data_IF_973781133901
#
_entry.id   IF_973781133901
#
_cell.length_a   1.000
_cell.length_b   1.000
_cell.length_c   1.000
_cell.angle_alpha   90.00
_cell.angle_beta   90.00
_cell.angle_gamma   90.00
#
_symmetry.space_group_name_H-M   'P 1'
#
loop_
_entity.id
_entity.type
_entity.pdbx_description
1 polymer ?
#
# COMPACT_ATOMS: atom_id res chain seq x y z
N UNK A 1 7.68 -10.60 5.00
CA UNK A 1 6.38 -11.03 4.57
C UNK A 1 5.11 -10.69 5.20
N UNK A 2 5.49 -10.63 7.01
CA UNK A 2 4.34 -10.23 8.14
C UNK A 2 4.31 -9.02 8.16
N UNK A 3 2.92 -8.38 7.85
CA UNK A 3 2.83 -6.74 7.72
C UNK A 3 2.39 -6.35 9.36
N UNK A 4 2.53 -5.13 9.30
CA UNK A 4 2.33 -4.59 10.97
C UNK A 4 0.75 -4.33 11.14
N UNK A 5 0.17 -3.67 10.21
CA UNK A 5 -1.60 -4.02 9.72
C UNK A 5 -1.91 -4.49 9.13
N UNK A 6 -3.33 -5.07 9.18
CA UNK A 6 -4.09 -5.49 8.03
C UNK A 6 -5.51 -4.84 8.45
N UNK A 7 -5.27 -4.47 7.07
CA UNK A 7 -6.77 -3.12 7.09
C UNK A 7 -7.90 -3.76 5.54
N UNK A 8 -9.21 -3.65 5.49
CA UNK A 8 -9.47 -4.19 4.60
C UNK A 8 -9.40 -3.25 3.03
N UNK A 9 -9.15 -1.79 3.44
CA UNK A 9 -8.87 -0.67 2.21
C UNK A 9 -8.23 0.80 2.86
N UNK A 10 -7.99 1.60 1.75
CA UNK A 10 -7.39 3.12 2.23
C UNK A 10 -8.49 3.61 3.28
N UNK A 11 -9.90 3.33 2.85
CA UNK A 11 -11.22 4.06 3.91
C UNK A 11 -10.79 3.91 5.15
N UNK A 12 -10.29 2.83 6.19
CA UNK A 12 -10.30 2.42 7.59
C UNK A 12 -8.67 2.67 8.00
N UNK A 13 -7.87 3.60 7.13
CA UNK A 13 -6.78 4.00 8.00
C UNK A 13 -7.51 5.38 8.73
N UNK A 14 -6.99 5.68 10.15
CA UNK A 14 -6.88 7.19 10.44
C UNK A 14 -5.42 7.84 9.99
N UNK A 15 -5.51 8.68 9.00
CA UNK A 15 -4.32 9.58 8.68
C UNK A 15 -3.67 10.24 9.38
N UNK A 16 -4.42 11.07 10.47
CA UNK A 16 -4.92 11.97 11.02
C UNK A 16 -3.87 11.12 12.50
N UNK A 17 -4.13 10.38 12.60
CA UNK A 17 -3.55 9.12 13.98
C UNK A 17 -2.19 9.00 13.47
N UNK A 18 -1.78 8.81 12.36
CA UNK A 18 -0.39 8.60 11.85
C UNK A 18 0.35 9.80 11.94
N UNK A 19 -0.28 10.71 11.25
CA UNK A 19 0.69 11.42 11.03
C UNK A 19 0.99 12.58 12.93
N UNK A 20 -0.61 12.42 13.65
CA UNK A 20 0.33 12.52 15.51
C UNK A 20 1.36 11.71 15.68
N UNK A 21 1.68 10.45 14.82
CA UNK A 21 2.35 9.49 15.48
C UNK A 21 3.78 10.13 15.22
N UNK A 22 4.49 10.80 13.65
CA UNK A 22 4.90 11.36 13.21
C UNK A 22 5.48 10.51 12.14
N UNK A 23 3.93 9.40 11.20
CA UNK A 23 4.41 9.56 9.74
C UNK A 23 4.29 10.84 9.14
N UNK A 24 5.08 11.09 8.06
CA UNK A 24 5.65 11.95 7.36
C UNK A 24 4.87 11.75 5.97
N UNK A 25 4.66 10.41 5.26
CA UNK A 25 3.57 10.01 3.69
C UNK A 25 3.86 8.82 3.96
N UNK A 26 3.04 8.23 3.19
CA UNK A 26 2.50 7.44 2.18
C UNK A 26 2.65 6.95 1.04
N UNK A 27 3.57 5.73 1.21
CA UNK A 27 3.80 4.80 -0.30
C UNK A 27 2.03 4.16 -0.70
N UNK A 28 2.00 4.51 -1.52
CA UNK A 28 0.98 3.61 -1.81
C UNK A 28 1.04 2.02 -2.84
N UNK A 29 0.81 1.35 -3.27
CA UNK A 29 0.50 0.12 -4.46
C UNK A 29 -0.31 1.05 -5.34
N UNK A 30 -0.85 0.51 -6.56
CA UNK A 30 -1.35 1.14 -7.31
C UNK A 30 -2.67 -0.05 -7.93
N UNK A 31 -2.24 -1.10 -8.44
CA UNK A 31 -3.51 -2.09 -8.94
C UNK A 31 -3.65 -2.72 -7.57
N UNK A 32 -5.55 -3.49 -7.67
CA UNK A 32 -5.82 -4.21 -6.64
C UNK A 32 -5.26 -3.34 -5.22
N UNK A 33 -4.82 -1.89 -5.18
CA UNK A 33 -4.74 -1.53 -3.82
C UNK A 33 -5.74 -0.18 -3.94
N UNK A 34 -5.23 0.69 -4.99
CA UNK A 34 -5.87 2.08 -5.43
C UNK A 34 -6.94 2.23 -6.27
N UNK A 35 -6.45 1.26 -7.19
CA UNK A 35 -7.80 1.06 -8.74
C UNK A 35 -7.66 -0.20 -8.87
N UNK A 36 -8.79 -1.10 -9.27
CA UNK A 36 -8.73 -2.17 -10.33
C UNK A 36 -8.02 -2.10 -10.71
N UNK A 37 -7.68 -3.77 -10.97
CA UNK A 37 -6.46 -4.22 -12.02
C UNK A 37 -6.42 -3.38 -13.14
N UNK A 38 -5.19 -2.55 -13.63
CA UNK A 38 -5.12 -2.23 -15.36
C UNK A 38 -5.96 -0.94 -15.31
N UNK A 39 -6.83 -0.41 -14.18
CA UNK A 39 -7.23 0.97 -14.45
C UNK A 39 -6.43 1.86 -14.04
N UNK A 40 -7.11 3.07 -14.53
CA UNK A 40 -5.96 3.79 -14.22
C UNK A 40 -6.65 5.04 -13.37
N UNK A 41 -8.09 4.84 -12.96
CA UNK A 41 -8.70 6.08 -12.10
C UNK A 41 -8.74 5.30 -10.21
N UNK A 42 -9.07 5.96 -9.43
CA UNK A 42 -8.97 5.55 -7.82
C UNK A 42 -10.14 5.05 -8.17
N UNK A 43 -10.56 3.80 -7.49
CA UNK A 43 -11.60 3.26 -7.13
C UNK A 43 -12.92 4.07 -6.20
N UNK A 44 -13.85 4.89 -7.23
CA UNK A 44 -15.03 5.94 -6.07
C UNK A 44 -14.83 5.43 -4.75
N UNK A 45 -15.06 3.83 -4.16
CA UNK A 45 -15.07 4.07 -2.58
C UNK A 45 -13.78 4.80 -1.62
N UNK A 46 -12.83 4.93 -2.16
CA UNK A 46 -11.13 5.17 -2.36
C UNK A 46 -11.02 6.80 -2.22
N UNK A 47 -11.71 7.16 -3.24
CA UNK A 47 -11.15 9.03 -3.56
C UNK A 47 -11.38 9.74 -2.34
N UNK A 48 -12.49 9.66 -1.94
CA UNK A 48 -12.58 10.01 -0.24
C UNK A 48 -11.47 10.24 1.21
N UNK A 49 -10.67 8.54 0.70
CA UNK A 49 -9.60 8.32 1.71
C UNK A 49 -8.12 8.78 1.06
N UNK A 50 -8.04 8.72 -0.26
CA UNK A 50 -6.93 9.51 -0.97
C UNK A 50 -6.81 10.88 -0.98
N UNK A 51 -7.87 11.18 -0.77
CA UNK A 51 -8.31 13.07 -0.39
C UNK A 51 -7.89 12.90 0.82
N UNK A 52 -8.60 12.64 2.01
CA UNK A 52 -7.94 12.77 3.17
C UNK A 52 -6.12 12.61 3.76
N UNK A 53 -5.67 11.86 3.07
CA UNK A 53 -4.57 11.65 3.25
C UNK A 53 -3.66 12.73 2.36
N UNK A 54 -4.30 13.44 0.98
CA UNK A 54 -3.24 14.35 0.77
C UNK A 54 -3.21 15.54 1.27
N UNK A 55 -4.46 15.47 2.12
CA UNK A 55 -4.66 16.72 2.80
C UNK A 55 -3.73 16.92 4.19
N UNK A 56 -3.72 15.55 5.00
CA UNK A 56 -3.40 15.29 6.04
C UNK A 56 -1.66 15.06 5.41
N UNK A 57 -1.23 14.26 5.11
CA UNK A 57 0.60 14.48 4.79
C UNK A 57 1.03 15.87 3.65
N UNK A 58 -0.17 16.19 3.19
CA UNK A 58 0.32 16.71 1.42
C UNK A 58 0.83 16.39 0.34
N UNK A 59 -0.20 16.74 -0.73
CA UNK A 59 0.35 16.28 -2.27
C UNK A 59 1.49 15.30 -2.54
N UNK A 60 2.58 15.96 -2.17
CA UNK A 60 3.91 15.50 -2.67
C UNK A 60 4.46 14.23 -1.41
N UNK A 61 4.02 14.45 -0.37
CA UNK A 61 4.01 13.13 0.48
C UNK A 61 2.89 11.73 0.57
N UNK A 62 2.35 11.69 -0.50
CA UNK A 62 1.27 10.24 -0.60
C UNK A 62 1.77 10.15 -2.56
N UNK A 63 2.64 9.15 -2.55
CA UNK A 63 3.38 8.56 -3.75
C UNK A 63 2.48 7.45 -3.73
N UNK A 64 2.37 7.36 -5.14
CA UNK A 64 2.09 5.90 -5.69
C UNK A 64 3.33 5.12 -6.56
N UNK A 65 3.47 3.77 -6.14
CA UNK A 65 4.55 3.07 -6.14
C UNK A 65 3.75 1.62 -7.35
N UNK A 66 3.81 1.90 -8.58
CA UNK A 66 3.54 0.98 -9.59
C UNK A 66 4.93 0.17 -9.63
N UNK A 67 4.66 -1.51 -9.94
CA UNK A 67 5.45 -2.52 -10.20
C UNK A 67 5.27 -2.09 -12.21
N UNK A 68 4.78 -1.60 -12.85
CA UNK A 68 4.54 -1.29 -14.07
C UNK A 68 5.38 0.24 -14.52
N UNK A 69 4.04 0.84 -14.18
CA UNK A 69 4.33 2.41 -14.21
C UNK A 69 5.87 3.14 -13.07
N UNK A 70 6.47 4.06 -14.43
CA UNK A 70 7.60 4.63 -13.76
C UNK A 70 8.98 3.36 -13.34
N UNK A 71 8.80 2.16 -14.13
CA UNK A 71 9.72 1.93 -13.98
C UNK A 71 10.60 1.43 -15.72
N UNK A 72 11.80 0.44 -15.53
CA UNK A 72 12.70 0.58 -17.21
C UNK A 72 11.53 -0.01 -18.04
N UNK A 73 10.29 -0.90 -17.34
CA UNK A 73 9.54 -1.26 -18.78
C UNK A 73 8.34 -0.52 -19.07
N UNK A 74 8.37 0.86 -18.35
CA UNK A 74 7.85 2.30 -18.92
C UNK A 74 8.62 3.12 -19.72
N UNK A 75 8.72 2.18 -20.98
CA UNK A 75 9.12 3.88 -22.04
C UNK A 75 8.87 5.03 -22.06
N UNK A 76 9.91 6.11 -21.46
CA UNK A 76 9.71 7.35 -21.44
C UNK A 76 8.90 7.97 -20.15
N UNK A 77 8.49 7.09 -19.36
CA UNK A 77 7.63 7.28 -18.19
C UNK A 77 6.27 7.51 -18.63
N UNK A 78 5.59 7.60 -19.80
CA UNK A 78 4.39 7.77 -20.16
C UNK A 78 2.99 7.29 -19.51
N UNK A 79 3.02 5.76 -19.14
CA UNK A 79 2.27 5.33 -18.17
C UNK A 79 2.10 5.97 -16.94
N UNK A 80 3.46 6.32 -16.23
CA UNK A 80 3.53 7.15 -14.73
C UNK A 80 2.90 8.86 -14.99
N UNK A 81 3.16 9.07 -16.17
CA UNK A 81 3.19 10.93 -16.77
C UNK A 81 0.69 10.30 -16.52
N UNK A 82 0.15 9.80 -17.15
CA UNK A 82 -0.87 9.20 -17.11
C UNK A 82 -1.63 9.17 -16.31
N UNK A 83 -0.75 7.94 -14.89
CA UNK A 83 -1.30 8.33 -14.08
C UNK A 83 -1.51 9.45 -13.16
N UNK A 84 0.26 10.14 -13.34
CA UNK A 84 0.15 11.18 -12.45
C UNK A 84 -1.06 12.19 -12.84
N UNK A 85 -1.59 12.13 -14.19
CA UNK A 85 -2.82 13.20 -14.24
C UNK A 85 -4.35 12.62 -13.80
N UNK A 86 -3.91 11.33 -13.88
CA UNK A 86 -5.43 10.60 -13.67
C UNK A 86 -5.52 10.49 -11.98
N UNK A 87 -4.75 10.25 -11.34
CA UNK A 87 -4.76 10.22 -9.75
C UNK A 87 -4.10 11.31 -9.13
N UNK A 88 -4.20 12.32 -9.76
CA UNK A 88 -3.37 13.53 -9.23
C UNK A 88 -2.86 13.29 -7.71
N UNK A 89 -1.29 12.47 -8.14
CA UNK A 89 -0.63 12.20 -6.81
C UNK A 89 0.41 11.38 -7.81
N UNK A 90 2.02 12.04 -7.09
CA UNK A 90 2.82 11.88 -7.12
C UNK A 90 3.40 10.00 -8.11
N UNK A 91 3.93 9.47 -9.00
CA UNK A 91 3.99 8.26 -9.05
C UNK A 91 5.75 8.24 -9.34
N UNK A 92 6.05 7.27 -8.61
CA UNK A 92 7.55 7.04 -8.15
C UNK A 92 8.43 6.16 -9.82
N UNK A 93 9.10 6.85 -9.73
CA UNK A 93 10.16 6.57 -11.07
C UNK A 93 11.18 6.12 -10.81
N UNK A 94 11.38 4.52 -11.12
CA UNK A 94 12.67 3.82 -10.54
C UNK A 94 13.45 2.81 -12.05
N UNK A 95 14.69 2.76 -11.36
CA UNK A 95 15.27 1.89 -12.10
C UNK A 95 15.39 0.60 -11.87
N UNK A 96 14.23 0.11 -10.84
CA UNK A 96 14.14 -1.11 -10.53
C UNK A 96 12.69 -1.73 -10.11
N UNK A 97 12.31 -2.49 -10.03
CA UNK A 97 10.91 -3.16 -9.83
C UNK A 97 11.24 -3.61 -8.26
N UNK A 98 10.21 -3.89 -7.64
CA UNK A 98 9.69 -3.94 -6.27
C UNK A 98 10.80 -5.78 -6.13
N UNK A 99 10.98 -6.00 -4.84
CA UNK A 99 11.20 -5.48 -3.58
C UNK A 99 12.57 -4.30 -3.72
N UNK A 100 13.45 -4.29 -4.59
CA UNK A 100 14.30 -3.14 -4.89
C UNK A 100 14.05 -1.55 -5.63
N UNK A 101 15.11 -0.76 -5.55
CA UNK A 101 14.74 0.71 -5.77
C UNK A 101 14.02 1.63 -4.82
N UNK A 102 14.33 1.32 -3.54
CA UNK A 102 14.14 2.34 -2.49
C UNK A 102 14.83 3.93 -2.37
N UNK A 103 15.80 3.83 -3.01
CA UNK A 103 17.04 5.06 -3.41
C UNK A 103 16.14 6.38 -3.98
N UNK A 104 15.09 5.68 -4.59
CA UNK A 104 14.41 7.41 -5.68
C UNK A 104 13.32 7.48 -4.26
N UNK A 105 12.46 6.53 -3.75
CA UNK A 105 11.46 7.05 -2.51
C UNK A 105 12.23 8.19 -1.21
N UNK A 106 13.67 7.31 -0.95
CA UNK A 106 14.52 8.14 0.03
C UNK A 106 14.80 9.48 -0.37
N UNK A 107 15.21 9.64 -2.19
CA UNK A 107 15.33 10.54 -2.18
C UNK A 107 14.07 11.49 -2.42
N UNK A 108 13.05 11.61 -2.84
CA UNK A 108 11.69 12.01 -3.02
C UNK A 108 11.24 12.96 -1.32
N UNK A 109 11.24 11.79 -0.80
CA UNK A 109 10.75 12.55 0.87
C UNK A 109 12.36 13.03 1.68
N UNK A 110 13.26 13.72 0.71
CA UNK A 110 13.97 14.50 1.40
C UNK A 110 15.14 13.59 2.52
N UNK A 111 15.31 12.50 2.22
CA UNK A 111 16.28 11.62 2.83
C UNK A 111 15.73 11.33 4.53
N UNK A 112 14.42 11.93 4.42
CA UNK A 112 13.59 10.90 5.46
C UNK A 112 13.77 9.57 5.89
N UNK A 113 14.17 9.55 7.33
CA UNK A 113 14.06 8.39 8.06
C UNK A 113 12.75 7.13 7.34
N UNK A 114 12.67 5.97 6.91
CA UNK A 114 11.97 5.10 6.45
C UNK A 114 10.72 4.92 7.49
N UNK A 115 11.65 4.21 9.01
CA UNK A 115 10.40 4.08 9.83
C UNK A 115 9.62 5.79 10.06
N UNK A 116 9.61 6.55 9.31
CA UNK A 116 8.39 7.59 9.39
C UNK A 116 7.51 7.73 7.99
N UNK A 117 7.93 6.31 7.63
CA UNK A 117 7.22 6.09 5.67
C UNK A 117 5.86 5.14 5.90
N UNK A 118 4.97 4.78 5.30
CA UNK A 118 4.19 3.67 5.27
C UNK A 118 4.33 2.74 4.11
N UNK A 119 4.02 1.85 4.03
CA UNK A 119 4.27 1.18 2.80
C UNK A 119 2.43 0.24 2.85
N UNK A 120 2.07 0.84 1.73
CA UNK A 120 0.59 0.02 1.55
C UNK A 120 0.41 -0.39 0.27
N UNK A 121 -0.14 -1.64 0.57
CA UNK A 121 -0.32 -2.71 -0.65
C UNK A 121 -1.26 -3.96 -0.52
N UNK A 122 -1.68 -4.25 -1.10
CA UNK A 122 -2.56 -5.52 -1.38
C UNK A 122 -1.56 -7.25 -1.30
N UNK A 123 -0.05 -7.11 -1.76
CA UNK A 123 0.92 -8.37 -2.09
C UNK A 123 1.65 -8.31 -1.08
N UNK A 124 1.53 -9.60 -0.40
CA UNK A 124 2.57 -9.57 0.97
C UNK A 124 3.88 -10.04 0.10
N UNK A 125 4.74 -10.10 -0.86
CA UNK A 125 5.77 -10.60 -1.63
C UNK A 125 6.45 -9.39 -1.79
N UNK A 126 5.36 -8.62 -2.39
CA UNK A 126 6.33 -7.23 -3.39
C UNK A 126 5.95 -6.09 -1.75
N UNK A 127 4.66 -5.83 -1.62
CA UNK A 127 4.54 -4.45 -0.83
C UNK A 127 5.02 -4.78 0.62
N UNK A 128 4.24 -5.59 1.25
CA UNK A 128 4.69 -5.83 2.82
C UNK A 128 6.25 -6.01 3.02
N UNK A 129 6.85 -6.86 1.59
CA UNK A 129 8.29 -7.16 2.02
C UNK A 129 9.02 -5.97 1.54
N UNK A 130 9.11 -5.21 0.54
CA UNK A 130 9.53 -4.27 -0.09
C UNK A 130 9.17 -2.82 1.67
N UNK A 131 8.02 -2.64 2.29
CA UNK A 131 8.45 -2.05 3.48
C UNK A 131 9.27 -2.55 4.42
N UNK A 132 9.06 -3.55 4.60
CA UNK A 132 9.44 -4.44 5.96
C UNK A 132 11.13 -4.33 5.81
N UNK A 133 11.94 -4.82 4.45
CA UNK A 133 12.88 -4.29 3.75
C UNK A 133 13.77 -3.72 3.82
N UNK A 134 13.03 -2.14 4.07
CA UNK A 134 13.82 -0.87 3.91
C UNK A 134 12.71 -0.41 5.29
N UNK A 135 12.14 -0.68 6.37
CA UNK A 135 12.50 -0.32 7.54
C UNK A 135 11.07 0.54 7.58
N UNK A 136 9.97 0.47 6.86
CA UNK A 136 8.94 1.12 7.23
C UNK A 136 8.01 0.25 7.45
N UNK A 137 6.63 0.89 8.10
CA UNK A 137 5.83 0.66 8.35
C UNK A 137 4.76 0.01 7.32
N UNK A 138 4.05 -1.24 7.41
CA UNK A 138 3.32 -1.70 6.45
C UNK A 138 2.26 -2.02 6.70
N UNK A 139 1.18 -2.01 6.38
CA UNK A 139 -0.13 -1.98 5.93
C UNK A 139 -0.64 -2.75 4.57
N UNK A 140 -1.08 -4.14 5.23
CA UNK A 140 -1.51 -4.93 4.11
C UNK A 140 -3.54 -4.60 4.10
N UNK A 141 -3.34 -4.19 2.67
CA UNK A 141 -4.94 -4.34 2.29
C UNK A 141 -5.47 -5.66 1.79
N UNK A 142 -7.14 -5.71 2.04
CA UNK A 142 -7.06 -6.14 0.83
C UNK A 142 -7.36 -6.37 -0.18
N UNK A 143 -7.14 -7.27 -1.78
CA UNK A 143 -7.37 -6.97 -3.09
C UNK A 143 -8.82 -5.98 -3.32
N UNK A 144 -8.77 -5.29 -4.50
CA UNK A 144 -9.96 -4.41 -4.36
C UNK A 144 -11.31 -5.62 -5.38
N UNK A 145 -10.60 -6.23 -6.50
CA UNK A 145 -11.30 -7.11 -6.92
C UNK A 145 -10.42 -8.85 -7.42
N UNK A 146 -10.81 -10.23 -7.46
CA UNK A 146 -10.35 -10.89 -8.35
C UNK A 146 -10.54 -11.33 -9.51
N UNK A 147 -11.15 -10.31 -10.41
CA UNK A 147 -11.44 -10.58 -11.97
C UNK A 147 -10.38 -9.48 -12.77
N UNK A 148 -9.64 -10.14 -13.89
CA UNK A 148 -8.98 -10.14 -14.57
C UNK A 148 -7.51 -10.42 -14.63
N UNK A 149 -7.15 -11.29 -13.36
CA UNK A 149 -5.64 -11.88 -12.90
C UNK A 149 -5.82 -13.17 -13.75
N UNK A 150 -4.53 -13.41 -14.29
CA UNK A 150 -4.35 -14.87 -14.79
C UNK A 150 -4.09 -16.04 -13.68
N UNK A 151 -4.84 -16.99 -13.68
CA UNK A 151 -4.84 -18.29 -12.94
C UNK A 151 -3.43 -18.47 -12.18
N UNK A 152 -2.36 -18.28 -12.66
CA UNK A 152 -1.10 -18.91 -11.86
C UNK A 152 -1.02 -17.57 -11.75
N UNK A 153 -1.51 -16.35 -11.15
CA UNK A 153 -1.56 -15.71 -9.80
C UNK A 153 -2.24 -15.14 -9.56
N UNK A 154 -3.45 -15.58 -9.13
CA UNK A 154 -4.34 -16.43 -8.18
C UNK A 154 -3.70 -17.37 -7.61
N UNK A 155 -3.50 -18.53 -8.32
CA UNK A 155 -2.64 -19.26 -6.99
C UNK A 155 -1.51 -18.57 -6.54
N UNK A 156 -0.13 -18.30 -7.13
CA UNK A 156 0.12 -17.01 -6.41
C UNK A 156 -0.11 -16.56 -4.99
N UNK A 157 -0.83 -15.62 -5.23
CA UNK A 157 -1.90 -15.42 -4.35
C UNK A 157 -2.15 -16.17 -3.02
N UNK A 158 -2.78 -16.63 -3.19
CA UNK A 158 -3.06 -18.12 -2.62
C UNK A 158 -2.18 -18.54 -1.65
N UNK A 159 -0.91 -19.06 -2.28
CA UNK A 159 0.43 -19.26 -1.73
C UNK A 159 0.67 -18.48 -0.89
N UNK A 160 0.81 -17.09 -1.48
CA UNK A 160 1.29 -15.50 -0.40
C UNK A 160 0.53 -15.66 0.70
N UNK A 161 -0.51 -15.56 0.92
CA UNK A 161 -1.87 -15.54 1.87
C UNK A 161 -1.94 -17.26 2.94
N UNK A 162 -1.56 -18.04 2.14
CA UNK A 162 -1.46 -19.28 2.98
C UNK A 162 0.06 -19.04 3.77
N UNK A 163 1.09 -18.65 3.27
CA UNK A 163 2.73 -18.46 4.00
C UNK A 163 2.54 -17.59 4.77
N UNK A 164 1.70 -16.25 4.55
CA UNK A 164 1.91 -14.99 5.74
C UNK A 164 0.90 -15.46 6.87
N UNK A 165 -0.36 -16.36 6.48
CA UNK A 165 -1.18 -17.03 7.60
C UNK A 165 -0.46 -17.61 8.59
N UNK A 166 0.57 -18.75 8.12
CA UNK A 166 1.51 -19.62 8.68
C UNK A 166 2.35 -19.44 9.12
N UNK A 167 2.99 -17.76 9.09
CA UNK A 167 3.74 -16.48 9.75
C UNK A 167 3.22 -16.58 11.01
N UNK A 168 2.05 -15.77 11.08
CA UNK A 168 1.38 -15.55 11.79
C UNK A 168 1.18 -16.08 12.69
N UNK A 169 0.42 -17.31 12.38
CA UNK A 169 -0.20 -18.31 13.76
C UNK A 169 1.21 -19.15 14.32
N UNK A 170 2.58 -19.19 13.40
CA UNK A 170 3.47 -19.82 14.33
C UNK A 170 4.16 -18.71 15.09
N UNK A 171 3.64 -17.34 15.42
CA UNK A 171 4.20 -15.94 16.27
C UNK A 171 5.10 -15.40 15.85
N UNK A 172 5.34 -15.75 14.28
CA UNK A 172 6.44 -14.83 13.49
C UNK A 172 5.83 -13.19 13.76
N UNK A 173 6.64 -12.32 14.17
CA UNK A 173 6.17 -10.63 14.14
C UNK A 173 6.94 -10.06 13.16
N UNK A 174 6.02 -9.29 12.27
CA UNK A 174 6.90 -8.14 11.89
C UNK A 174 7.76 -7.75 12.38
N UNK A 175 9.27 -7.17 11.22
CA UNK A 175 10.15 -6.88 12.12
C UNK A 175 9.98 -5.24 13.02
N UNK A 176 11.07 -5.36 13.86
CA UNK A 176 10.82 -4.52 14.93
C UNK A 176 10.64 -2.70 13.91
N UNK A 177 9.42 -2.00 14.58
CA UNK A 177 9.37 -0.49 14.27
C UNK A 177 8.77 0.00 15.39
N UNK A 178 9.34 1.20 15.03
CA UNK A 178 8.99 2.33 16.48
C UNK A 178 7.79 2.17 16.79
N UNK A 179 7.02 2.82 16.13
CA UNK A 179 5.46 2.77 15.68
C UNK A 179 4.42 1.64 15.74
N UNK A 180 5.28 0.42 16.46
CA UNK A 180 3.94 -1.15 16.76
C UNK A 180 2.95 -0.69 17.86
N UNK A 181 4.20 0.11 18.75
CA UNK A 181 2.86 0.51 19.94
C UNK A 181 1.81 1.24 19.10
N UNK A 182 1.82 2.16 18.05
CA UNK A 182 0.47 2.60 18.30
C UNK A 182 -0.29 1.96 16.68
N UNK A 183 0.00 0.84 16.41
CA UNK A 183 -0.72 0.57 15.22
C UNK A 183 -2.39 0.46 15.40
N UNK A 184 -2.60 0.38 16.79
CA UNK A 184 -4.32 0.22 16.69
C UNK A 184 -4.48 1.42 16.70
N UNK A 185 -4.66 2.08 16.78
CA UNK A 185 -4.86 3.85 16.95
C UNK A 185 -5.10 4.04 15.47
N UNK A 186 -4.28 3.29 14.47
CA UNK A 186 -4.02 4.05 12.78
C UNK A 186 -5.18 3.48 12.48
N UNK A 187 -6.19 3.14 12.72
CA UNK A 187 -7.64 2.45 12.09
C UNK A 187 -8.40 3.35 13.16
N UNK A 188 -9.52 3.74 11.99
CA UNK A 188 -11.13 4.28 12.50
C UNK A 188 -11.69 3.28 12.85
N UNK A 189 -12.62 3.70 14.21
CA UNK A 189 -13.47 2.82 14.31
C UNK A 189 -14.77 2.04 13.54
N UNK A 190 -15.07 0.87 13.44
CA UNK A 190 -16.28 0.30 12.99
C UNK A 190 -17.51 0.90 12.87
N UNK A 191 -17.46 2.40 11.54
CA UNK A 191 -18.78 2.11 11.46
C UNK A 191 -20.05 1.72 11.35
N UNK A 192 -20.90 1.72 11.69
CA UNK A 192 -22.17 0.75 11.20
C UNK A 192 -22.45 0.24 9.75
N UNK A 193 -21.76 1.56 9.05
CA UNK A 193 -22.04 0.93 7.57
C UNK A 193 -21.18 -0.24 6.94
N UNK A 194 -20.44 -1.09 7.89
CA UNK A 194 -19.50 -2.47 7.21
C UNK A 194 -20.25 -3.76 7.22
N UNK A 195 -22.02 -3.54 7.71
CA UNK A 195 -22.84 -4.56 7.42
C UNK A 195 -23.38 -4.96 6.23
N UNK A 196 -22.66 -5.22 5.14
CA UNK A 196 -22.99 -5.73 4.05
C UNK A 196 -21.69 -6.30 3.33
N UNK A 197 -22.26 -7.81 2.89
CA UNK A 197 -20.91 -8.25 1.81
C UNK A 197 -20.28 -9.09 2.73
N UNK A 198 -20.31 -10.11 3.11
CA UNK A 198 -19.18 -11.37 3.05
C UNK A 198 -19.34 -12.48 3.61
N UNK A 199 -20.28 -12.85 3.87
CA UNK A 199 -20.75 -14.31 4.06
C UNK A 199 -20.55 -15.12 2.94
N UNK A 200 -19.41 -15.52 2.32
CA UNK A 200 -19.31 -17.08 1.63
C UNK A 200 -17.89 -17.64 1.84
N UNK A 201 -18.03 -18.93 2.72
CA UNK A 201 -16.73 -19.86 2.03
C UNK A 201 -16.46 -20.26 0.92
N UNK A 202 -15.12 -20.34 0.41
CA UNK A 202 -14.55 -21.50 0.09
C UNK A 202 -13.07 -20.89 -0.56
#
# INVERSE_FOLDING_TARGET
MVPHLRVRDLSKLDFASMRAAGIVGLVLDKDNTLTAPYAMEVEPRLRRAVEQARQTFGSQNVVVLSNSAGTPDDVGDSAAAAMEAALSLPVMRRREKKPRGFEGIRAHFGGCSPAKLVMVGDRYLTDVTFGNAHGMLTVHTQMLTPHGDPFVVKCARRAEAWLARRFTVRGIQPPLHELVSHVASFTKPCSEDDSDGGSEMY
#
